data_IF_196927927042
#
_entry.id   IF_196927927042
#
_cell.length_a   1.000
_cell.length_b   1.000
_cell.length_c   1.000
_cell.angle_alpha   90.00
_cell.angle_beta   90.00
_cell.angle_gamma   90.00
#
_symmetry.space_group_name_H-M   'P 1'
#
loop_
_entity.id
_entity.type
_entity.pdbx_description
1 polymer ?
#
# COMPACT_ATOMS: atom_id res chain seq x y z
N UNK A 1 -20.82 23.41 -8.61
CA UNK A 1 -20.81 22.35 -9.29
C UNK A 1 -19.48 21.97 -10.32
N UNK A 2 -18.49 21.58 -8.95
CA UNK A 2 -16.93 21.41 -9.41
C UNK A 2 -16.94 20.23 -10.54
N UNK A 3 -16.98 20.28 -11.61
CA UNK A 3 -16.46 19.80 -12.93
C UNK A 3 -14.81 18.91 -11.93
N UNK A 4 -14.53 17.83 -11.86
CA UNK A 4 -13.37 17.21 -11.57
C UNK A 4 -12.99 16.55 -12.97
N UNK A 5 -12.39 17.15 -13.38
CA UNK A 5 -11.23 16.81 -14.84
C UNK A 5 -11.67 15.55 -15.52
N UNK A 6 -12.87 14.67 -16.08
CA UNK A 6 -12.93 13.78 -16.27
C UNK A 6 -12.06 13.84 -17.78
N UNK A 7 -11.28 12.54 -17.65
CA UNK A 7 -10.11 12.31 -18.82
C UNK A 7 -11.09 12.31 -20.13
N UNK A 8 -10.85 13.03 -20.59
CA UNK A 8 -11.32 12.58 -21.96
C UNK A 8 -11.14 11.74 -23.00
N UNK A 9 -12.67 11.34 -23.81
CA UNK A 9 -12.95 9.93 -23.93
C UNK A 9 -11.68 9.31 -25.17
N UNK A 10 -10.74 10.09 -25.39
CA UNK A 10 -9.55 9.54 -26.11
C UNK A 10 -8.25 9.16 -25.40
N UNK A 11 -8.30 8.91 -24.53
CA UNK A 11 -7.14 8.71 -23.42
C UNK A 11 -7.55 7.35 -22.74
N UNK A 12 -6.59 6.10 -22.82
CA UNK A 12 -6.97 5.29 -22.05
C UNK A 12 -6.81 5.27 -20.53
N UNK A 13 -7.55 4.43 -20.23
CA UNK A 13 -7.50 3.66 -18.35
C UNK A 13 -6.08 3.16 -18.19
N UNK A 14 -5.35 3.53 -17.61
CA UNK A 14 -3.98 2.70 -17.58
C UNK A 14 -4.35 1.77 -16.03
N UNK A 15 -4.77 0.07 -16.18
CA UNK A 15 -4.61 -0.53 -15.17
C UNK A 15 -3.43 -0.97 -13.83
N UNK A 16 -2.79 -0.55 -13.25
CA UNK A 16 -1.46 -1.32 -12.52
C UNK A 16 -2.18 -2.56 -11.43
N UNK A 17 -1.79 -3.99 -11.85
CA UNK A 17 -1.82 -5.20 -11.31
C UNK A 17 -0.48 -5.44 -10.70
N UNK A 18 -1.34 -5.76 -9.21
CA UNK A 18 -0.37 -5.99 -8.03
C UNK A 18 -0.50 -7.48 -7.77
N UNK A 19 -0.01 -8.05 -7.44
CA UNK A 19 0.03 -9.79 -7.41
C UNK A 19 -1.21 -10.04 -7.49
N UNK A 20 -1.82 -10.14 -8.92
CA UNK A 20 -2.95 -10.83 -9.44
C UNK A 20 -2.65 -11.71 -10.03
N UNK A 21 -3.59 -12.76 -10.10
CA UNK A 21 -3.03 -13.75 -11.39
C UNK A 21 -3.81 -13.42 -12.58
N UNK A 22 -3.25 -14.43 -13.66
CA UNK A 22 -3.40 -14.23 -14.76
C UNK A 22 -4.66 -14.65 -15.67
N UNK A 23 -5.67 -15.15 -14.61
CA UNK A 23 -6.75 -15.53 -14.82
C UNK A 23 -7.90 -14.25 -14.87
N UNK A 24 -7.70 -13.44 -13.64
CA UNK A 24 -8.16 -12.23 -13.26
C UNK A 24 -7.89 -11.15 -14.61
N UNK A 25 -6.30 -11.23 -14.59
CA UNK A 25 -5.97 -10.26 -15.94
C UNK A 25 -6.85 -10.66 -17.53
N UNK A 26 -7.16 -11.78 -17.88
CA UNK A 26 -7.32 -11.85 -19.07
C UNK A 26 -9.59 -11.43 -19.02
N UNK A 27 -9.57 -11.50 -17.92
CA UNK A 27 -11.05 -10.86 -18.06
C UNK A 27 -11.17 -9.36 -18.68
N UNK A 28 -10.09 -8.52 -18.19
CA UNK A 28 -9.58 -7.09 -18.76
C UNK A 28 -9.07 -6.91 -19.48
N UNK A 29 -8.38 -7.90 -20.41
CA UNK A 29 -8.17 -8.21 -21.73
C UNK A 29 -9.20 -8.23 -23.10
N UNK A 30 -10.73 -8.02 -22.30
CA UNK A 30 -11.71 -8.12 -23.21
C UNK A 30 -12.02 -7.08 -23.25
N UNK A 31 -11.92 -6.12 -22.37
CA UNK A 31 -12.07 -4.61 -22.86
C UNK A 31 -11.15 -3.60 -23.59
N UNK A 32 -10.76 -4.28 -24.90
CA UNK A 32 -9.86 -3.88 -25.99
C UNK A 32 -9.84 -2.51 -26.37
N UNK A 33 -9.42 -1.98 -26.70
CA UNK A 33 -8.92 -0.31 -26.87
C UNK A 33 -9.24 0.74 -25.55
N UNK A 34 -9.86 0.49 -24.84
CA UNK A 34 -10.45 1.58 -23.47
C UNK A 34 -9.11 1.73 -22.38
N UNK A 35 -8.69 0.31 -22.49
CA UNK A 35 -8.11 0.38 -20.95
C UNK A 35 -6.43 -0.33 -21.45
N UNK A 36 -5.33 0.21 -20.61
CA UNK A 36 -4.07 -0.54 -21.14
C UNK A 36 -3.49 -1.05 -19.55
N UNK A 37 -3.37 -2.57 -19.49
CA UNK A 37 -2.75 -2.91 -18.04
C UNK A 37 -1.50 -3.06 -18.23
N UNK A 38 -1.17 -3.07 -17.04
CA UNK A 38 0.34 -3.12 -16.23
C UNK A 38 0.95 -3.85 -15.16
N UNK A 39 2.08 -4.91 -15.24
CA UNK A 39 1.93 -5.70 -14.64
C UNK A 39 3.22 -5.13 -13.27
N UNK A 40 2.57 -5.19 -12.52
CA UNK A 40 3.81 -4.47 -11.09
C UNK A 40 4.82 -5.87 -10.95
N UNK A 41 6.01 -5.87 -11.01
CA UNK A 41 6.65 -6.79 -10.81
C UNK A 41 7.56 -6.41 -9.58
N UNK A 42 7.41 -7.07 -8.15
CA UNK A 42 8.18 -6.93 -7.03
C UNK A 42 8.65 -8.05 -6.49
N UNK A 43 9.39 -8.42 -6.45
CA UNK A 43 10.31 -9.32 -5.13
C UNK A 43 9.85 -9.73 -4.14
N UNK A 44 9.07 -10.84 -3.67
CA UNK A 44 8.61 -11.27 -2.79
C UNK A 44 10.04 -11.47 -1.15
N UNK A 45 9.23 -10.51 -0.13
CA UNK A 45 10.30 -10.95 1.16
C UNK A 45 10.24 -12.18 1.15
N UNK A 46 11.51 -12.09 1.44
CA UNK A 46 12.01 -13.89 2.01
C UNK A 46 11.31 -14.47 2.84
N UNK A 47 10.83 -15.97 2.40
CA UNK A 47 10.42 -16.92 3.55
C UNK A 47 10.68 -17.19 4.82
N UNK A 48 12.39 -16.42 4.90
CA UNK A 48 13.31 -17.11 6.01
C UNK A 48 13.53 -15.49 7.32
N UNK A 49 12.17 -14.46 6.60
CA UNK A 49 11.84 -13.13 8.06
C UNK A 49 10.76 -13.78 8.46
N UNK A 50 10.86 -12.88 9.59
CA UNK A 50 9.29 -13.36 10.53
C UNK A 50 9.07 -12.04 10.41
N UNK A 51 7.72 -11.80 11.32
CA UNK A 51 6.88 -10.56 11.21
C UNK A 51 7.83 -9.93 12.89
N UNK A 52 8.48 -11.03 13.64
CA UNK A 52 9.39 -10.02 14.83
C UNK A 52 10.55 -9.94 14.27
N UNK A 53 11.21 -9.86 12.91
CA UNK A 53 12.28 -9.14 12.63
C UNK A 53 11.70 -7.76 12.12
N UNK A 54 10.50 -7.46 11.93
CA UNK A 54 10.15 -5.85 11.70
C UNK A 54 9.76 -5.61 12.93
N UNK A 55 9.13 -6.24 13.77
CA UNK A 55 7.98 -5.68 14.63
C UNK A 55 8.91 -6.59 16.09
N UNK A 56 9.84 -6.53 16.44
CA UNK A 56 10.36 -7.09 17.70
C UNK A 56 9.82 -6.55 18.73
N UNK A 57 9.49 -7.35 20.20
CA UNK A 57 8.88 -7.00 21.04
C UNK A 57 9.54 -5.72 21.74
N UNK A 58 10.75 -6.40 21.70
CA UNK A 58 11.69 -5.15 22.65
C UNK A 58 12.47 -4.70 21.33
N UNK A 59 12.92 -3.11 21.27
CA UNK A 59 13.96 -2.50 20.66
C UNK A 59 14.63 -1.76 21.97
N UNK A 60 16.44 -1.83 21.23
CA UNK A 60 17.25 -1.23 22.35
C UNK A 60 17.31 -0.01 21.46
N UNK A 61 16.37 1.08 21.90
CA UNK A 61 16.23 2.68 21.29
C UNK A 61 17.47 3.81 21.36
N UNK A 62 18.24 2.89 22.64
CA UNK A 62 19.39 3.96 22.40
C UNK A 62 20.56 3.74 21.13
N UNK A 63 20.45 2.39 21.14
CA UNK A 63 21.63 1.39 20.64
C UNK A 63 22.78 1.45 21.50
N UNK A 64 22.40 1.02 22.84
CA UNK A 64 23.86 0.81 23.38
C UNK A 64 23.78 -0.41 23.57
N UNK A 65 23.68 -1.52 23.51
CA UNK A 65 23.80 -3.33 23.20
C UNK A 65 24.15 -3.69 22.02
N UNK A 66 23.24 -2.95 21.17
CA UNK A 66 23.53 -3.85 20.00
C UNK A 66 22.64 -2.89 18.41
N UNK A 67 23.61 -2.81 17.92
CA UNK A 67 22.92 -2.07 16.31
C UNK A 67 21.55 -2.50 16.00
N UNK A 68 20.66 -2.14 15.89
CA UNK A 68 19.23 -2.51 15.27
C UNK A 68 19.55 -2.97 13.91
N UNK A 69 19.31 -3.89 13.40
CA UNK A 69 19.83 -5.07 12.19
C UNK A 69 18.04 -4.76 11.56
N UNK A 70 17.47 -4.20 10.73
CA UNK A 70 16.40 -3.74 10.68
C UNK A 70 16.21 -4.48 8.82
N UNK A 71 15.44 -5.39 8.74
CA UNK A 71 15.31 -5.91 7.56
C UNK A 71 14.41 -5.13 6.26
N UNK A 72 15.19 -5.03 5.18
CA UNK A 72 14.56 -3.70 4.13
C UNK A 72 13.32 -5.04 3.64
N UNK A 73 12.14 -4.49 3.03
CA UNK A 73 11.02 -5.09 2.14
C UNK A 73 11.29 -4.39 1.03
N UNK A 74 11.54 -5.61 -0.25
CA UNK A 74 12.21 -5.29 -1.51
C UNK A 74 10.48 -4.61 -1.90
N UNK A 75 10.78 -3.76 -2.36
CA UNK A 75 10.16 -1.99 -3.70
C UNK A 75 10.06 -2.56 -4.80
N UNK A 76 8.84 -2.50 -5.68
CA UNK A 76 9.60 -2.20 -7.31
C UNK A 76 10.00 -0.91 -7.08
N UNK A 77 10.31 -0.38 -8.96
CA UNK A 77 11.18 0.24 -9.05
C UNK A 77 9.47 1.75 -9.71
N UNK A 78 9.03 2.19 -8.37
CA UNK A 78 8.17 3.17 -8.76
C UNK A 78 8.37 3.90 -10.04
N UNK A 79 9.32 4.80 -9.94
CA UNK A 79 9.05 5.32 -11.52
C UNK A 79 9.24 4.44 -13.06
N UNK A 80 9.03 3.31 -12.88
CA UNK A 80 8.95 2.08 -13.95
C UNK A 80 6.43 1.74 -14.43
N UNK A 81 6.47 2.69 -13.10
CA UNK A 81 4.84 2.24 -13.15
C UNK A 81 4.39 3.91 -12.67
N UNK A 82 4.45 4.52 -14.22
CA UNK A 82 3.87 6.04 -14.27
C UNK A 82 2.54 6.11 -15.00
N UNK A 83 1.42 7.25 -14.50
CA UNK A 83 -0.31 7.09 -15.10
C UNK A 83 -1.26 6.73 -14.73
N UNK A 84 -0.85 5.77 -13.64
CA UNK A 84 -1.98 4.67 -13.36
C UNK A 84 -2.54 5.14 -12.91
N UNK A 85 -4.60 5.02 -13.53
CA UNK A 85 -5.39 5.51 -12.63
C UNK A 85 -6.17 4.76 -11.83
N UNK A 86 -6.24 3.36 -12.08
CA UNK A 86 -6.70 2.02 -11.30
C UNK A 86 -5.56 1.34 -10.98
N UNK A 87 -5.78 0.63 -9.86
CA UNK A 87 -4.35 -0.31 -9.06
C UNK A 87 -5.27 -1.40 -8.77
N UNK A 88 -5.07 -2.51 -9.03
CA UNK A 88 -6.04 -3.88 -8.48
C UNK A 88 -4.83 -4.66 -8.01
N UNK A 89 -4.97 -4.86 -6.82
CA UNK A 89 -4.16 -6.08 -6.40
C UNK A 89 -4.95 -6.80 -5.40
N UNK A 90 -4.09 -8.21 -5.90
CA UNK A 90 -4.83 -9.63 -4.73
C UNK A 90 -4.13 -9.51 -3.39
N UNK A 91 -4.68 -9.48 -2.65
CA UNK A 91 -4.16 -9.53 -1.22
C UNK A 91 -3.87 -10.85 -0.50
N UNK A 92 -2.59 -11.12 -0.37
CA UNK A 92 -2.76 -12.96 0.33
C UNK A 92 -3.56 -12.69 1.67
N UNK A 93 -4.04 -14.11 1.83
CA UNK A 93 -4.86 -14.23 3.00
C UNK A 93 -4.01 -15.70 3.82
N UNK A 94 -3.33 -15.32 4.35
CA UNK A 94 -2.75 -16.85 5.06
C UNK A 94 -4.02 -17.83 5.25
N UNK A 95 -3.54 -19.19 6.12
CA UNK A 95 -4.35 -20.22 5.68
C UNK A 95 -5.21 -20.02 6.74
N UNK A 96 -6.14 -18.57 7.40
CA UNK A 96 -7.74 -19.53 7.62
C UNK A 96 -7.21 -19.20 9.74
N UNK A 97 -6.29 -19.03 10.13
CA UNK A 97 -6.18 -18.57 11.33
C UNK A 97 -5.78 -16.72 11.86
N UNK A 98 -7.00 -16.50 12.63
CA UNK A 98 -6.83 -14.71 12.54
C UNK A 98 -5.31 -14.07 13.09
N UNK A 99 -4.76 -14.99 13.63
CA UNK A 99 -3.17 -14.26 14.27
C UNK A 99 -1.86 -14.65 12.48
N UNK A 100 -2.09 -15.58 11.62
CA UNK A 100 -1.63 -15.26 10.45
C UNK A 100 -1.62 -14.54 9.44
N UNK A 101 -3.17 -14.34 9.48
CA UNK A 101 -3.12 -13.49 8.81
C UNK A 101 -2.98 -11.71 8.81
N UNK A 102 -2.98 -11.95 9.68
CA UNK A 102 -2.50 -10.15 10.28
C UNK A 102 -1.31 -10.07 10.13
N UNK A 103 -0.27 -10.57 10.87
CA UNK A 103 1.00 -11.06 10.26
C UNK A 103 1.78 -11.79 9.14
N UNK A 104 1.28 -11.26 8.08
CA UNK A 104 1.58 -11.58 7.31
C UNK A 104 3.07 -10.79 6.18
N UNK A 105 4.09 -10.73 6.28
CA UNK A 105 4.48 -9.98 5.75
C UNK A 105 4.25 -9.64 4.22
N UNK A 106 4.26 -10.94 3.32
CA UNK A 106 3.73 -10.46 1.57
C UNK A 106 2.08 -9.66 1.75
N UNK A 107 1.50 -9.81 3.11
CA UNK A 107 0.06 -8.87 2.56
C UNK A 107 0.47 -7.39 2.96
N UNK A 108 1.62 -7.13 4.14
CA UNK A 108 2.05 -5.89 4.44
C UNK A 108 2.80 -5.39 3.33
N UNK A 109 3.43 -6.22 2.25
CA UNK A 109 4.70 -5.91 1.43
C UNK A 109 3.14 -5.00 0.00
N UNK A 110 2.29 -6.24 -0.12
CA UNK A 110 1.58 -6.06 -1.22
C UNK A 110 1.12 -4.69 -0.87
N UNK A 111 0.73 -4.23 0.24
CA UNK A 111 -0.31 -2.86 0.88
C UNK A 111 0.65 -1.86 0.75
N UNK A 112 2.03 -1.81 1.24
CA UNK A 112 2.96 -1.29 1.07
C UNK A 112 3.57 -0.59 -0.71
N UNK A 113 3.08 -1.56 -1.41
CA UNK A 113 3.56 -1.30 -2.78
C UNK A 113 1.90 -1.06 -3.50
N UNK A 114 0.67 -1.20 -3.10
CA UNK A 114 -0.08 -0.39 -3.75
C UNK A 114 -0.42 0.71 -2.97
N UNK A 115 -0.18 1.16 -2.07
CA UNK A 115 0.02 2.62 -1.25
C UNK A 115 1.23 3.50 -1.65
N UNK A 116 2.10 2.76 -1.84
CA UNK A 116 3.39 3.99 -3.12
C UNK A 116 3.44 4.19 -4.04
N UNK A 117 2.50 3.19 -4.89
CA UNK A 117 1.67 3.51 -6.16
C UNK A 117 0.55 4.44 -6.65
N UNK A 118 -0.14 4.54 -5.21
CA UNK A 118 -1.12 5.44 -5.37
C UNK A 118 -0.45 6.65 -5.25
N UNK A 119 0.34 6.85 -4.38
CA UNK A 119 1.04 8.46 -4.24
C UNK A 119 2.12 8.89 -5.20
N UNK A 120 2.73 8.08 -5.95
CA UNK A 120 3.65 8.17 -6.89
C UNK A 120 2.44 8.88 -8.50
N UNK A 121 1.21 8.07 -8.74
CA UNK A 121 0.53 8.40 -9.72
C UNK A 121 -0.02 9.48 -9.22
N UNK A 122 -0.74 9.46 -7.68
CA UNK A 122 -1.99 10.76 -7.72
C UNK A 122 -1.90 12.23 -7.33
N UNK A 123 0.08 12.18 -6.96
CA UNK A 123 0.43 13.21 -5.99
C UNK A 123 1.33 13.81 -7.13
N UNK A 124 0.76 15.54 -7.15
CA UNK A 124 0.99 16.20 -8.42
C UNK A 124 2.02 17.27 -7.63
N UNK A 125 2.98 17.99 -8.27
CA UNK A 125 4.07 18.87 -7.31
C UNK A 125 3.14 20.24 -7.93
N UNK A 126 2.24 20.34 -8.74
CA UNK A 126 1.14 21.33 -9.19
C UNK A 126 0.12 21.68 -8.05
N UNK A 127 -0.49 20.64 -6.93
CA UNK A 127 -1.70 21.54 -6.36
C UNK A 127 -2.69 20.65 -6.46
N UNK A 128 -2.97 20.23 -7.83
CA UNK A 128 -4.03 19.39 -8.32
C UNK A 128 -3.82 17.93 -8.88
N UNK A 129 -4.34 17.08 -7.55
CA UNK A 129 -4.13 15.91 -7.01
C UNK A 129 -4.72 14.93 -7.93
N UNK A 130 -3.99 14.19 -8.79
CA UNK A 130 -4.74 13.06 -9.79
C UNK A 130 -5.46 11.80 -8.63
N UNK A 131 -7.07 11.88 -9.12
CA UNK A 131 -7.51 10.93 -8.49
C UNK A 131 -6.91 9.75 -9.22
N UNK A 132 -6.77 8.44 -8.00
CA UNK A 132 -6.10 7.26 -8.21
C UNK A 132 -7.11 6.38 -7.48
N UNK A 133 -7.63 5.67 -7.90
CA UNK A 133 -8.34 4.40 -7.36
C UNK A 133 -8.02 2.98 -6.86
N UNK A 134 -8.15 2.48 -5.79
CA UNK A 134 -7.39 1.01 -5.82
C UNK A 134 -8.42 0.47 -5.33
N UNK A 135 -8.13 -1.08 -6.06
CA UNK A 135 -9.19 -1.97 -5.75
C UNK A 135 -7.92 -3.16 -5.01
N UNK A 136 -8.43 -3.94 -3.86
CA UNK A 136 -8.07 -4.69 -3.07
C UNK A 136 -9.40 -6.16 -3.52
N UNK A 137 -8.39 -7.09 -3.97
CA UNK A 137 -9.34 -8.39 -4.20
C UNK A 137 -8.85 -9.54 -3.11
N UNK A 138 -9.68 -10.21 -2.84
CA UNK A 138 -9.66 -11.14 -1.30
C UNK A 138 -10.53 -10.94 -0.12
N UNK A 139 -10.36 -11.70 0.71
CA UNK A 139 -11.71 -12.18 2.07
C UNK A 139 -10.99 -11.18 2.87
N UNK A 140 -9.86 -10.83 3.15
CA UNK A 140 -9.12 -10.13 4.12
C UNK A 140 -9.05 -8.76 4.12
N UNK A 141 -9.32 -8.79 3.02
CA UNK A 141 -9.30 -7.09 2.52
C UNK A 141 -8.08 -6.68 2.40
N UNK A 142 -7.23 -5.15 2.69
CA UNK A 142 -6.23 -4.45 2.93
C UNK A 142 -6.24 -3.90 4.49
N UNK A 143 -5.00 -3.94 4.80
CA UNK A 143 -4.42 -3.24 5.82
C UNK A 143 -5.05 -2.11 6.54
N UNK A 144 -5.64 -2.23 7.21
CA UNK A 144 -6.59 -0.89 7.72
C UNK A 144 -6.16 0.38 8.40
N UNK A 145 -5.02 -0.25 8.45
CA UNK A 145 -3.77 0.82 8.99
C UNK A 145 -3.03 1.70 8.13
N UNK A 146 -2.99 1.22 6.83
CA UNK A 146 -2.74 1.67 5.36
C UNK A 146 -3.65 2.46 4.78
N UNK A 147 -4.94 1.79 4.65
CA UNK A 147 -5.91 1.78 3.76
C UNK A 147 -7.11 2.02 4.86
N UNK A 148 -7.39 3.23 5.37
CA UNK A 148 -8.33 2.84 6.31
C UNK A 148 -9.68 3.28 5.72
N UNK A 149 -11.11 2.68 6.30
CA UNK A 149 -12.40 2.69 6.02
C UNK A 149 -13.13 4.27 6.16
N UNK A 150 -12.75 5.13 6.43
CA UNK A 150 -13.13 6.57 5.56
C UNK A 150 -12.99 6.74 3.75
N UNK A 151 -11.68 6.05 3.32
CA UNK A 151 -11.92 6.08 1.99
C UNK A 151 -12.26 4.91 1.79
N UNK A 152 -12.78 4.04 2.10
CA UNK A 152 -13.21 2.65 1.36
C UNK A 152 -14.98 3.27 0.20
N UNK A 153 -14.69 3.00 -0.69
CA UNK A 153 -16.23 3.62 -1.25
C UNK A 153 -17.46 2.62 -1.14
N UNK A 154 -17.28 1.26 -1.78
CA UNK A 154 -17.76 0.08 -2.38
C UNK A 154 -16.87 -1.36 -1.80
N UNK A 155 -17.75 -2.22 -1.29
CA UNK A 155 -17.02 -3.41 -0.96
C UNK A 155 -18.49 -4.55 -1.59
N UNK A 156 -17.98 -5.54 -2.61
CA UNK A 156 -19.00 -6.05 -3.20
C UNK A 156 -18.27 -7.76 -3.20
N UNK A 157 -19.12 -8.33 -2.25
CA UNK A 157 -17.99 -9.90 -2.17
C UNK A 157 -16.35 -10.00 -1.83
N UNK A 158 -15.64 -10.04 -2.85
CA UNK A 158 -14.24 -10.36 -2.89
C UNK A 158 -13.77 -9.26 -2.56
N UNK A 159 -13.72 -8.08 -3.48
CA UNK A 159 -13.65 -6.74 -3.78
C UNK A 159 -13.80 -5.89 -3.00
N UNK A 160 -12.70 -4.76 -2.81
CA UNK A 160 -12.93 -3.45 -2.15
C UNK A 160 -11.96 -2.33 -2.93
N UNK A 161 -12.92 -1.39 -2.99
CA UNK A 161 -12.72 -0.25 -3.76
C UNK A 161 -12.43 0.72 -2.80
N UNK A 162 -11.07 1.58 -3.04
CA UNK A 162 -10.95 2.71 -2.28
C UNK A 162 -10.65 3.45 -2.97
N UNK A 163 -10.97 5.18 -2.83
CA UNK A 163 -10.43 6.15 -3.08
C UNK A 163 -9.64 6.57 -1.89
N UNK A 164 -8.53 6.83 -2.11
CA UNK A 164 -7.30 7.01 -0.99
C UNK A 164 -7.10 8.39 -0.86
N UNK A 165 -7.38 9.00 0.38
CA UNK A 165 -6.45 10.77 0.50
C UNK A 165 -5.18 10.56 0.09
N UNK A 166 -4.54 11.12 -1.03
CA UNK A 166 -3.04 10.98 -1.10
C UNK A 166 -2.22 11.46 -0.53
N UNK A 167 -2.79 12.63 0.59
CA UNK A 167 -1.95 13.20 1.05
C UNK A 167 -1.35 12.67 2.30
N UNK A 168 -2.17 12.17 3.00
CA UNK A 168 -2.54 11.36 4.23
C UNK A 168 -1.70 9.93 3.85
N UNK A 169 -1.72 9.17 2.94
CA UNK A 169 -1.19 7.81 2.33
C UNK A 169 -0.08 8.17 2.01
N UNK A 170 0.17 9.31 1.55
CA UNK A 170 2.04 9.74 1.39
C UNK A 170 2.90 10.22 3.31
N UNK A 171 1.88 10.36 3.99
CA UNK A 171 2.83 10.48 5.64
C UNK A 171 2.43 9.30 5.88
N UNK A 172 1.83 8.27 5.87
CA UNK A 172 1.88 6.63 6.05
C UNK A 172 3.03 5.90 5.17
N UNK A 173 2.90 6.36 4.12
CA UNK A 173 4.13 5.42 3.32
C UNK A 173 5.81 5.65 3.45
N UNK A 174 5.67 7.39 4.05
CA UNK A 174 7.07 7.99 4.33
C UNK A 174 7.25 7.43 5.94
N UNK A 175 6.52 6.94 6.58
CA UNK A 175 6.84 6.78 7.79
C UNK A 175 7.86 4.66 7.75
N UNK A 176 8.54 4.64 8.60
CA UNK A 176 9.60 3.71 8.62
C UNK A 176 8.91 2.37 8.77
N UNK A 177 9.41 1.18 8.02
CA UNK A 177 8.20 0.46 8.36
C UNK A 177 9.12 -0.57 9.13
N UNK A 178 8.22 -1.57 10.36
CA UNK A 178 8.99 -1.85 11.48
C UNK A 178 9.23 -0.97 12.50
N UNK A 179 9.24 -1.55 13.79
CA UNK A 179 9.79 -0.78 15.14
C UNK A 179 10.95 -0.62 15.11
N UNK A 180 11.79 -1.80 14.13
CA UNK A 180 13.21 -1.99 14.32
C UNK A 180 13.78 -0.68 13.88
N UNK A 181 13.39 0.06 12.96
CA UNK A 181 13.68 1.30 12.60
C UNK A 181 13.97 2.46 13.42
N UNK A 182 12.46 2.59 14.63
CA UNK A 182 12.57 3.40 15.41
C UNK A 182 14.15 3.86 16.25
N UNK A 183 14.76 2.82 16.63
CA UNK A 183 16.03 3.51 17.20
C UNK A 183 17.11 4.33 16.58
N UNK A 184 17.02 4.21 15.32
CA UNK A 184 18.40 4.76 14.86
C UNK A 184 17.56 6.02 14.29
N UNK A 185 16.77 6.05 14.01
CA UNK A 185 16.31 7.40 13.73
C UNK A 185 16.34 8.52 14.57
N UNK A 186 16.15 8.33 15.87
CA UNK A 186 15.80 9.29 16.67
C UNK A 186 17.35 9.79 16.58
N UNK A 187 18.36 8.94 15.91
CA UNK A 187 20.09 10.46 16.24
C UNK A 187 20.07 11.18 14.67
N UNK A 188 19.67 10.88 13.78
CA UNK A 188 19.74 11.17 12.44
C UNK A 188 18.42 12.56 12.42
N UNK A 189 17.58 12.47 13.19
CA UNK A 189 16.94 13.98 12.55
C UNK A 189 15.92 14.40 14.24
N UNK A 190 16.80 15.37 14.50
CA UNK A 190 15.75 16.06 15.65
C UNK A 190 14.18 17.11 15.23
N UNK A 191 13.97 16.34 14.46
CA UNK A 191 12.51 17.14 13.88
C UNK A 191 11.50 15.92 13.97
N UNK A 192 10.64 15.22 14.57
CA UNK A 192 9.81 14.70 13.94
C UNK A 192 8.45 14.96 15.26
N UNK A 193 8.25 15.68 15.07
CA UNK A 193 6.98 16.14 16.54
C UNK A 193 5.98 14.87 16.38
N UNK A 194 5.81 13.98 17.43
CA UNK A 194 5.03 12.82 17.60
C UNK A 194 3.74 13.37 17.57
N UNK A 195 3.52 14.41 17.31
CA UNK A 195 2.01 15.42 17.42
C UNK A 195 0.47 14.36 17.05
N UNK A 196 1.08 13.19 15.76
CA UNK A 196 -0.36 12.73 15.39
C UNK A 196 -0.13 11.64 15.21
N UNK A 197 0.04 10.63 16.48
CA UNK A 197 -0.37 9.41 16.41
C UNK A 197 -1.77 9.69 17.39
N UNK A 198 -2.45 9.42 16.62
CA UNK A 198 -3.91 9.14 17.20
C UNK A 198 -4.14 7.86 16.89
N UNK A 199 -4.31 7.22 18.20
CA UNK A 199 -4.37 5.18 18.68
C UNK A 199 -5.26 5.28 17.69
N UNK A 200 -5.45 4.20 16.60
CA UNK A 200 -6.33 3.49 16.16
C UNK A 200 -7.60 3.51 17.27
N UNK A 201 -9.14 3.85 17.00
CA UNK A 201 -10.37 2.89 17.74
C UNK A 201 -10.65 2.31 16.22
N UNK A 202 -10.39 1.39 16.35
CA UNK A 202 -10.70 0.55 15.91
C UNK A 202 -12.67 -0.21 15.53
N UNK A 203 -12.94 0.40 14.32
CA UNK A 203 -14.56 -0.36 13.86
C UNK A 203 -13.88 -0.71 12.89
N UNK A 204 -14.65 -2.23 12.46
CA UNK A 204 -14.56 -3.20 11.32
C UNK A 204 -15.31 -2.39 10.65
N UNK A 205 -14.73 -1.70 9.48
CA UNK A 205 -15.19 -1.93 8.03
C UNK A 205 -15.76 -3.35 8.24
#
# INVERSE_FOLDING_TARGET
MILSRGKSFSERIRIGFVNVDDNVKHEYDHMRGQVETVNVDFRPVSGELKWEDFFPEWIDEDARWHEPSCPEIPMPRLEDYGDLDVIVARVPCGNGTEEQGIRDLLRLQVNLVVANLAVVNGLTNGGDDRTVSVIFIGSCGPMQEIFRCDDLMTHLGEYWLYKPELRRLRQTVQMPVGSCLIAPYHKQTGIFSFTDMNFILFYLC
#
